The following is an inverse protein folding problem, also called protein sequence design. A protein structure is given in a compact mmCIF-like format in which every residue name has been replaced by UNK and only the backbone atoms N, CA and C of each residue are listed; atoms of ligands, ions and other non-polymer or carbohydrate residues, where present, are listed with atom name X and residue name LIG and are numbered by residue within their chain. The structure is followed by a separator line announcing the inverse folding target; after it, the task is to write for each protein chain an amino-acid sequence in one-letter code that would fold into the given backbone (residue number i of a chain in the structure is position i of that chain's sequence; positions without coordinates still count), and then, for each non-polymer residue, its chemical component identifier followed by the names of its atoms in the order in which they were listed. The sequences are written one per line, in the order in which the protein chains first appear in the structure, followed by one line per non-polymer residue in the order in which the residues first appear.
data_IF_926954126044
#
_entry.id   IF_926954126044
#
_cell.length_a   1.000
_cell.length_b   1.000
_cell.length_c   1.000
_cell.angle_alpha   90.00
_cell.angle_beta   90.00
_cell.angle_gamma   90.00
#
_symmetry.space_group_name_H-M   'P 1'
#
loop_
_entity.id
_entity.type
_entity.pdbx_description
1 polymer ?
#
# COMPACT_ATOMS: atom_id res chain seq x y z
N UNK A 1 -14.58 22.33 25.90
CA UNK A 1 -14.86 21.75 24.43
C UNK A 1 -13.40 22.08 23.81
N UNK A 2 -12.50 21.32 22.75
CA UNK A 2 -11.62 21.69 21.88
C UNK A 2 -11.58 21.36 20.81
N UNK A 3 -11.24 22.25 19.80
CA UNK A 3 -11.41 22.18 18.49
C UNK A 3 -11.62 20.89 17.98
N UNK A 4 -10.70 19.79 18.17
CA UNK A 4 -10.90 18.36 17.93
C UNK A 4 -12.67 18.19 18.09
N UNK A 5 -12.69 18.03 19.55
CA UNK A 5 -14.39 17.43 19.80
C UNK A 5 -15.29 18.23 19.09
N UNK A 6 -15.06 19.42 18.88
CA UNK A 6 -16.29 20.19 18.09
C UNK A 6 -16.63 19.77 16.46
N UNK A 7 -15.03 19.30 15.76
CA UNK A 7 -14.39 18.71 14.63
C UNK A 7 -15.58 16.97 14.42
N UNK A 8 -14.95 16.31 15.36
CA UNK A 8 -15.92 15.00 15.49
C UNK A 8 -16.89 14.92 15.52
N UNK A 9 -17.96 15.78 16.27
CA UNK A 9 -19.22 15.87 16.10
C UNK A 9 -20.12 16.69 15.05
N UNK A 10 -19.40 17.83 14.40
CA UNK A 10 -19.31 17.78 13.06
C UNK A 10 -19.45 17.03 11.80
N UNK A 11 -18.54 16.03 12.10
CA UNK A 11 -18.33 14.97 11.12
C UNK A 11 -19.33 13.76 11.38
N UNK A 12 -20.03 13.71 12.52
CA UNK A 12 -20.47 12.76 13.05
C UNK A 12 -22.20 13.17 12.37
N UNK A 13 -22.31 14.36 12.62
CA UNK A 13 -24.00 14.76 11.66
C UNK A 13 -24.06 14.68 10.49
N UNK A 14 -22.96 14.96 9.78
CA UNK A 14 -22.51 14.87 8.32
C UNK A 14 -22.82 13.41 7.48
N UNK A 15 -22.05 12.71 8.41
CA UNK A 15 -22.30 11.53 8.12
C UNK A 15 -23.52 10.77 7.92
N UNK A 16 -24.41 10.86 9.57
CA UNK A 16 -25.54 10.89 9.58
C UNK A 16 -27.05 11.36 8.93
N UNK A 17 -26.87 11.89 8.19
CA UNK A 17 -27.63 13.49 7.61
C UNK A 17 -27.39 12.19 5.74
N UNK A 18 -26.21 11.60 5.80
CA UNK A 18 -25.61 11.32 4.50
C UNK A 18 -26.20 9.98 4.60
N UNK A 19 -26.53 9.28 5.53
CA UNK A 19 -26.88 7.51 5.92
C UNK A 19 -28.66 8.22 6.03
N UNK A 20 -29.07 8.67 7.32
CA UNK A 20 -30.15 8.83 7.09
C UNK A 20 -31.09 9.77 5.99
N UNK A 21 -31.09 10.90 6.08
CA UNK A 21 -31.80 11.66 4.97
C UNK A 21 -31.56 11.81 3.73
N UNK A 22 -30.14 11.90 2.92
CA UNK A 22 -29.67 11.61 1.78
C UNK A 22 -29.55 10.08 1.37
N UNK A 23 -29.58 9.05 2.01
CA UNK A 23 -29.50 7.22 1.75
C UNK A 23 -28.20 7.46 0.42
N UNK A 24 -27.24 8.29 1.04
CA UNK A 24 -25.88 8.54 -0.04
C UNK A 24 -25.64 6.56 -0.14
N UNK A 25 -25.44 5.94 -1.29
CA UNK A 25 -24.40 5.19 -1.68
C UNK A 25 -23.52 5.11 -0.86
N UNK A 26 -22.17 4.64 -1.02
CA UNK A 26 -21.20 4.21 -0.59
C UNK A 26 -19.93 4.91 -2.06
N UNK A 27 -20.52 4.60 -3.49
CA UNK A 27 -19.86 5.64 -4.71
C UNK A 27 -20.59 6.74 -4.56
N UNK A 28 -21.81 7.12 -4.18
CA UNK A 28 -22.55 8.38 -4.38
C UNK A 28 -21.66 9.29 -3.30
N UNK A 29 -21.56 9.00 -2.27
CA UNK A 29 -20.11 9.42 -1.27
C UNK A 29 -18.84 9.80 -1.93
N UNK A 30 -18.60 8.83 -2.04
CA UNK A 30 -17.31 9.15 -3.28
C UNK A 30 -17.20 10.13 -4.14
N UNK A 31 -18.27 10.09 -4.71
CA UNK A 31 -18.41 11.56 -5.91
C UNK A 31 -18.70 12.59 -5.43
N UNK A 32 -19.20 12.30 -4.12
CA UNK A 32 -19.57 13.97 -3.44
C UNK A 32 -18.80 14.77 -2.65
N UNK A 33 -17.51 14.01 -2.81
CA UNK A 33 -16.58 13.98 -2.26
C UNK A 33 -15.25 14.18 -3.09
N UNK A 34 -15.48 14.39 -4.26
CA UNK A 34 -14.91 14.19 -5.90
C UNK A 34 -13.63 13.40 -5.86
N UNK A 35 -13.40 12.20 -4.58
CA UNK A 35 -12.43 11.35 -4.80
C UNK A 35 -12.37 10.48 -5.86
N UNK A 36 -13.23 10.22 -7.03
CA UNK A 36 -13.26 9.85 -8.17
C UNK A 36 -12.34 10.86 -9.39
N UNK A 37 -11.84 11.51 -8.98
CA UNK A 37 -11.14 12.76 -9.34
C UNK A 37 -9.96 13.07 -9.56
N UNK A 38 -9.88 12.32 -8.41
CA UNK A 38 -8.10 12.29 -7.82
C UNK A 38 -7.07 11.73 -8.74
N UNK A 39 -7.30 10.45 -8.92
CA UNK A 39 -6.49 9.55 -9.75
C UNK A 39 -5.65 8.81 -8.97
N UNK A 40 -4.33 9.18 -9.06
CA UNK A 40 -3.36 8.65 -8.20
C UNK A 40 -3.34 9.25 -6.86
N UNK A 41 -3.40 10.33 -6.24
CA UNK A 41 -3.32 11.51 -5.26
C UNK A 41 -4.56 11.08 -4.58
N UNK A 42 -5.47 10.24 -4.67
CA UNK A 42 -6.39 10.23 -3.33
C UNK A 42 -6.06 9.84 -2.03
N UNK A 43 -4.89 9.62 -1.79
CA UNK A 43 -4.40 9.14 -0.42
C UNK A 43 -3.63 10.41 0.32
N UNK A 44 -3.44 11.39 -1.05
CA UNK A 44 -3.06 12.89 -0.16
C UNK A 44 -4.43 13.69 -0.08
N UNK A 45 -5.17 13.23 -0.33
CA UNK A 45 -6.91 14.19 0.21
C UNK A 45 -7.18 13.34 1.13
N UNK A 46 -7.39 14.22 2.59
CA UNK A 46 -7.66 13.88 3.80
C UNK A 46 -9.20 13.58 3.46
N UNK A 47 -10.31 14.04 3.01
CA UNK A 47 -11.65 13.42 2.41
C UNK A 47 -11.28 12.12 2.22
N UNK A 48 -11.09 11.21 2.00
CA UNK A 48 -10.62 9.55 1.86
C UNK A 48 -11.40 9.66 3.23
N UNK A 49 -10.39 9.91 4.10
CA UNK A 49 -11.03 9.54 5.86
C UNK A 49 -12.21 9.57 5.98
N UNK A 50 -12.88 10.19 5.21
CA UNK A 50 -14.35 10.61 5.59
C UNK A 50 -14.91 9.95 5.18
N UNK A 51 -14.96 9.63 3.77
CA UNK A 51 -15.62 8.15 2.84
C UNK A 51 -15.07 7.27 3.83
N UNK A 52 -14.22 6.43 3.95
CA UNK A 52 -13.49 5.35 4.77
C UNK A 52 -14.70 5.27 6.37
N UNK A 53 -14.94 6.55 6.88
CA UNK A 53 -15.47 6.48 8.29
C UNK A 53 -17.16 6.32 7.90
N UNK A 54 -17.65 7.19 6.35
CA UNK A 54 -18.78 6.94 5.88
C UNK A 54 -19.42 5.10 5.58
N UNK A 55 -18.28 4.80 4.90
CA UNK A 55 -18.43 3.32 4.58
C UNK A 55 -18.89 2.31 5.70
N UNK A 56 -18.21 2.87 6.77
CA UNK A 56 -18.40 2.34 8.03
C UNK A 56 -19.13 2.01 9.13
N UNK A 57 -19.91 3.49 8.88
CA UNK A 57 -21.34 3.93 9.04
C UNK A 57 -21.96 3.31 8.99
N UNK A 58 -22.40 2.75 7.49
CA UNK A 58 -23.18 2.12 6.55
C UNK A 58 -23.33 0.60 6.91
N UNK A 59 -22.70 -0.29 7.98
CA UNK A 59 -22.94 -1.40 8.39
C UNK A 59 -22.06 -2.29 7.57
N UNK A 60 -21.61 -2.01 6.12
CA UNK A 60 -20.83 -2.62 5.42
C UNK A 60 -19.46 -2.73 5.40
N UNK A 61 -18.95 -1.91 5.93
CA UNK A 61 -17.79 -0.64 6.35
C UNK A 61 -16.27 -1.87 7.23
N UNK A 62 -15.69 -2.92 6.86
CA UNK A 62 -14.84 -3.15 7.17
C UNK A 62 -13.33 -2.54 6.54
N UNK A 63 -12.27 -2.44 7.32
CA UNK A 63 -10.96 -2.09 6.35
C UNK A 63 -10.76 -3.33 5.17
N UNK A 64 -11.15 -3.96 5.27
CA UNK A 64 -11.11 -5.13 4.23
C UNK A 64 -12.43 -5.06 2.76
N UNK A 65 -13.58 -4.65 3.34
CA UNK A 65 -14.45 -4.09 2.21
C UNK A 65 -14.02 -2.36 1.51
N UNK A 66 -13.69 -1.98 2.39
CA UNK A 66 -12.95 -0.47 1.88
C UNK A 66 -11.84 -0.41 0.51
N UNK A 67 -10.94 -1.61 1.46
CA UNK A 67 -9.60 -2.15 0.61
C UNK A 67 -10.60 -2.91 -0.96
N UNK A 68 -11.60 -3.68 -1.05
CA UNK A 68 -11.82 -4.12 -1.77
C UNK A 68 -12.89 -3.59 -2.68
N UNK A 69 -13.25 -2.41 -1.97
CA UNK A 69 -14.07 -1.57 -3.10
C UNK A 69 -12.87 -0.72 -3.95
N UNK A 70 -12.10 -0.08 -3.39
CA UNK A 70 -10.22 0.26 -3.87
C UNK A 70 -9.96 -0.19 -5.07
N UNK A 71 -9.89 -1.83 -4.64
CA UNK A 71 -9.39 -2.69 -5.76
C UNK A 71 -10.14 -2.56 -6.83
N UNK A 72 -11.20 -2.73 -6.69
CA UNK A 72 -12.02 -3.35 -7.79
C UNK A 72 -11.93 -1.61 -8.86
N UNK A 73 -12.03 -0.46 -8.34
CA UNK A 73 -11.47 0.76 -8.98
C UNK A 73 -10.54 1.13 -9.77
N UNK A 74 -9.35 0.97 -8.62
CA UNK A 74 -8.11 1.13 -9.31
C UNK A 74 -7.45 -0.08 -9.78
N UNK A 75 -7.65 -1.38 -9.67
CA UNK A 75 -6.96 -2.37 -10.02
C UNK A 75 -5.79 -2.99 -8.41
N UNK A 76 -5.35 -3.98 -8.73
CA UNK A 76 -4.63 -4.21 -7.23
C UNK A 76 -2.94 -3.60 -7.32
N UNK A 77 -2.52 -3.63 -8.33
CA UNK A 77 -1.07 -3.23 -8.62
C UNK A 77 -0.43 -1.84 -8.46
N UNK A 78 -1.88 -0.41 -8.82
CA UNK A 78 -1.98 0.43 -8.97
C UNK A 78 -2.72 1.64 -7.13
N UNK A 79 -3.51 0.47 -6.79
CA UNK A 79 -3.86 0.95 -5.72
C UNK A 79 -3.10 0.74 -4.58
N UNK A 80 -1.80 -0.35 -4.86
CA UNK A 80 -0.78 -0.37 -3.90
C UNK A 80 0.04 0.64 -4.06
N UNK A 81 0.45 0.96 -4.93
CA UNK A 81 1.10 2.14 -5.21
C UNK A 81 0.73 3.42 -4.55
N UNK A 82 -0.39 3.14 -4.81
CA UNK A 82 -1.43 4.54 -4.03
C UNK A 82 -1.50 4.53 -2.78
N UNK A 83 -1.37 3.92 -1.95
CA UNK A 83 -1.24 3.74 -0.46
C UNK A 83 0.00 4.21 -0.13
N UNK A 84 1.49 3.92 -0.74
CA UNK A 84 2.64 4.50 -0.55
C UNK A 84 2.90 5.60 -0.25
N UNK A 85 1.67 6.92 -2.02
CA UNK A 85 1.95 8.11 -1.70
C UNK A 85 1.19 8.71 -0.55
N UNK A 86 0.67 8.26 0.38
CA UNK A 86 0.10 8.83 1.56
C UNK A 86 0.28 10.10 2.18
N UNK A 87 -0.22 10.74 2.76
CA UNK A 87 -0.21 11.90 3.51
C UNK A 87 0.22 11.53 4.75
N UNK A 88 0.60 12.46 5.76
CA UNK A 88 0.33 12.31 7.07
C UNK A 88 -1.20 12.01 7.48
N UNK A 89 -2.32 12.63 7.24
CA UNK A 89 -3.18 12.26 7.61
C UNK A 89 -3.43 11.44 6.94
N UNK A 90 -4.01 10.67 5.80
CA UNK A 90 -4.28 9.24 5.64
C UNK A 90 -3.54 8.53 5.97
N UNK A 91 -2.42 8.90 6.39
CA UNK A 91 -1.42 7.58 7.19
C UNK A 91 -2.17 6.51 7.84
N UNK A 92 -2.82 6.51 8.79
CA UNK A 92 -3.20 5.68 9.49
C UNK A 92 -4.43 4.93 8.69
N UNK A 93 -4.86 5.34 7.91
CA UNK A 93 -5.92 4.64 6.66
C UNK A 93 -5.26 4.01 5.71
N UNK A 94 -4.08 4.44 5.17
CA UNK A 94 -3.76 3.73 4.18
C UNK A 94 -2.80 2.19 4.69
N UNK A 95 -1.95 2.64 6.32
CA UNK A 95 -1.51 1.52 6.87
C UNK A 95 -2.87 -0.19 6.77
N UNK A 96 -4.10 0.58 7.26
CA UNK A 96 -4.95 -0.33 7.77
C UNK A 96 -5.36 -1.24 6.25
N UNK A 97 -5.14 0.11 5.47
CA UNK A 97 -5.82 -0.86 3.70
C UNK A 97 -4.09 -1.43 3.57
N UNK A 98 -3.01 -0.86 3.69
CA UNK A 98 -1.98 -1.95 3.23
C UNK A 98 -1.86 -3.52 4.02
N UNK A 99 -2.28 -3.45 5.40
CA UNK A 99 -2.34 -4.75 5.93
C UNK A 99 -3.74 -5.74 5.31
N UNK A 100 -4.80 -4.98 5.23
CA UNK A 100 -5.76 -5.93 4.42
C UNK A 100 -5.12 -6.39 2.47
N UNK A 101 -4.73 -5.31 2.06
CA UNK A 101 -3.84 -6.30 0.79
C UNK A 101 -2.54 -7.08 1.17
N UNK A 102 -2.26 -7.06 1.97
CA UNK A 102 -1.10 -8.22 2.07
C UNK A 102 -1.48 -9.19 2.44
N UNK A 103 -2.89 -9.55 3.63
CA UNK A 103 -4.32 -10.44 3.63
C UNK A 103 -4.37 -11.43 2.69
N UNK A 104 -4.94 -10.43 1.62
CA UNK A 104 -5.13 -10.84 0.54
C UNK A 104 -4.53 -11.38 -0.55
N UNK A 105 -3.27 -10.94 -0.52
CA UNK A 105 -1.91 -11.74 -1.15
C UNK A 105 -1.66 -13.00 -0.86
N UNK A 106 -1.57 -12.92 0.84
CA UNK A 106 -1.55 -14.00 1.21
C UNK A 106 -2.48 -15.24 1.17
N UNK A 107 -4.01 -14.69 1.37
CA UNK A 107 -5.62 -15.43 1.18
C UNK A 107 -5.21 -16.04 -0.06
N UNK A 108 -4.85 -15.76 -1.18
CA UNK A 108 -4.63 -15.79 -2.84
C UNK A 108 -3.65 -16.57 -2.93
N UNK A 109 -2.94 -16.60 -2.05
CA UNK A 109 -1.13 -17.68 -2.51
C UNK A 109 -0.74 -17.23 -3.08
N UNK A 110 -0.38 -15.92 -3.01
CA UNK A 110 0.00 -15.14 -4.32
C UNK A 110 1.79 -15.40 -3.80
N UNK A 111 2.67 -15.49 -4.79
CA UNK A 111 3.90 -15.79 -4.79
C UNK A 111 5.28 -14.85 -4.55
N UNK A 112 6.20 -14.68 -4.36
CA UNK A 112 7.33 -13.64 -3.83
C UNK A 112 7.09 -12.94 -5.52
N UNK A 113 7.39 -13.82 -6.52
CA UNK A 113 7.58 -13.31 -8.32
C UNK A 113 6.22 -12.42 -8.55
N UNK A 114 5.22 -13.06 -8.03
CA UNK A 114 3.86 -12.67 -8.32
C UNK A 114 3.56 -11.26 -7.95
N UNK A 115 4.01 -10.99 -6.69
CA UNK A 115 3.63 -9.48 -5.99
C UNK A 115 5.00 -8.32 -6.65
N UNK A 116 6.02 -9.31 -6.92
CA UNK A 116 7.62 -8.88 -7.04
C UNK A 116 6.71 -7.73 -8.90
N UNK A 117 6.44 -9.00 -9.67
CA UNK A 117 5.65 -7.95 -10.92
C UNK A 117 4.64 -7.19 -10.67
N UNK A 118 3.68 -6.97 -9.70
CA UNK A 118 2.57 -6.52 -9.39
C UNK A 118 2.62 -5.43 -8.85
N UNK A 119 3.92 -5.13 -8.08
CA UNK A 119 4.39 -4.02 -7.69
C UNK A 119 5.10 -2.83 -8.11
N UNK A 120 5.83 -3.81 -9.76
CA UNK A 120 6.84 -3.15 -10.95
C UNK A 120 8.11 -2.94 -9.95
N UNK A 121 8.57 -3.40 -9.20
CA UNK A 121 10.09 -3.28 -8.79
C UNK A 121 10.93 -3.55 -9.66
N UNK A 122 10.72 -4.26 -10.30
CA UNK A 122 11.91 -4.38 -11.76
C UNK A 122 12.30 -2.94 -12.22
N UNK A 123 11.37 -1.86 -12.27
CA UNK A 123 11.92 -0.84 -13.05
C UNK A 123 12.32 0.41 -12.34
N UNK A 124 13.04 0.00 -10.58
CA UNK A 124 13.53 1.01 -10.05
C UNK A 124 15.24 1.00 -10.11
N UNK A 125 15.88 -0.55 -10.89
CA UNK A 125 16.87 -0.30 -11.26
C UNK A 125 18.15 0.04 -10.43
N UNK A 126 18.62 0.88 -10.35
CA UNK A 126 20.39 1.45 -9.54
C UNK A 126 19.87 1.75 -8.11
N UNK A 127 18.50 2.21 -8.10
CA UNK A 127 17.68 2.51 -6.56
C UNK A 127 16.57 1.86 -6.49
N UNK A 128 17.21 0.24 -7.00
CA UNK A 128 15.64 -1.03 -6.19
C UNK A 128 15.87 -0.86 -4.42
N UNK A 129 17.13 -0.87 -3.73
CA UNK A 129 16.99 -1.14 -2.98
C UNK A 129 16.48 0.02 -1.52
N UNK A 130 16.34 1.26 -2.08
CA UNK A 130 15.89 2.53 -1.50
C UNK A 130 14.31 2.67 -2.04
N UNK A 131 13.86 2.23 -3.02
CA UNK A 131 12.48 1.83 -3.44
C UNK A 131 11.65 1.49 -1.90
N UNK A 132 10.30 2.88 -1.93
CA UNK A 132 9.31 1.90 -0.81
C UNK A 132 8.55 0.75 -1.87
N UNK A 133 8.76 0.70 -3.39
CA UNK A 133 8.12 -0.64 -3.76
C UNK A 133 8.96 -1.72 -3.23
N UNK A 134 10.20 -1.63 -3.53
CA UNK A 134 10.90 -2.98 -2.92
C UNK A 134 11.12 -3.25 -1.93
N UNK A 135 10.75 -2.37 -0.76
CA UNK A 135 10.46 -2.26 0.43
C UNK A 135 8.82 -3.23 1.05
N UNK A 136 8.02 -2.46 0.24
CA UNK A 136 6.68 -3.16 0.36
C UNK A 136 6.17 -4.82 0.01
N UNK A 137 7.52 -5.06 -1.37
CA UNK A 137 7.63 -6.58 -1.60
C UNK A 137 8.58 -7.47 -0.63
N UNK A 138 9.69 -6.72 0.05
CA UNK A 138 10.04 -7.88 1.06
C UNK A 138 9.77 -7.79 2.57
N UNK A 139 8.97 -7.09 2.61
CA UNK A 139 8.00 -7.35 3.77
C UNK A 139 6.78 -7.95 3.59
N UNK A 140 6.43 -8.47 2.54
CA UNK A 140 5.32 -9.04 2.19
C UNK A 140 6.37 -10.87 1.90
N UNK A 141 7.42 -10.59 1.42
CA UNK A 141 8.21 -11.55 1.03
C UNK A 141 8.29 -12.73 3.12
N UNK A 142 8.63 -11.65 3.94
CA UNK A 142 8.68 -12.22 5.08
C UNK A 142 7.89 -12.40 5.78
N UNK A 143 6.66 -11.63 5.38
CA UNK A 143 5.51 -12.16 6.26
C UNK A 143 4.60 -13.57 6.08
N UNK A 144 5.24 -14.17 4.54
CA UNK A 144 4.86 -15.35 4.06
C UNK A 144 5.53 -16.65 4.36
N UNK A 145 6.90 -16.21 3.70
CA UNK A 145 8.25 -16.97 4.46
C UNK A 145 8.61 -16.51 6.24
N UNK A 146 8.16 -17.58 6.75
CA UNK A 146 8.83 -18.02 7.64
C UNK A 146 9.94 -18.69 8.00
N UNK A 147 11.29 -17.95 7.17
CA UNK A 147 12.15 -18.46 7.18
C UNK A 147 13.03 -17.39 6.24
N UNK A 148 14.86 -17.91 6.21
CA UNK A 148 15.33 -16.64 5.53
C UNK A 148 15.12 -15.77 4.21
N UNK A 149 14.29 -14.49 4.66
CA UNK A 149 13.87 -13.47 3.66
C UNK A 149 14.79 -13.05 2.87
N UNK A 150 16.07 -13.35 2.88
CA UNK A 150 17.00 -12.67 2.17
C UNK A 150 17.88 -13.75 0.93
N UNK A 151 17.55 -15.20 0.79
CA UNK A 151 18.11 -16.04 0.16
C UNK A 151 16.45 -15.95 -0.88
N UNK A 152 15.60 -16.25 -0.33
CA UNK A 152 14.39 -15.95 -1.24
C UNK A 152 14.60 -14.15 -2.09
N UNK A 153 14.42 -13.19 -1.76
CA UNK A 153 14.66 -11.98 -2.04
C UNK A 153 16.12 -12.06 -2.98
N UNK A 154 17.30 -12.32 -2.76
CA UNK A 154 18.27 -13.04 -3.84
C UNK A 154 18.24 -13.81 -4.84
N UNK A 155 17.33 -15.16 -4.90
CA UNK A 155 16.90 -15.60 -5.90
C UNK A 155 15.96 -14.90 -6.71
N UNK A 156 14.77 -14.26 -6.59
CA UNK A 156 13.67 -13.71 -7.02
C UNK A 156 14.90 -12.68 -7.65
N UNK A 157 15.65 -11.82 -7.09
CA UNK A 157 16.36 -10.92 -7.77
C UNK A 157 17.24 -11.60 -8.41
N UNK A 158 17.96 -12.15 -8.38
CA UNK A 158 18.71 -13.14 -9.59
C UNK A 158 18.14 -13.23 -11.04
N UNK A 159 16.48 -13.90 -10.39
CA UNK A 159 16.05 -14.54 -11.49
C UNK A 159 15.61 -13.48 -12.72
N UNK A 160 15.11 -11.72 -12.25
CA UNK A 160 14.46 -11.03 -12.90
C UNK A 160 15.73 -10.14 -13.48
N UNK A 161 16.85 -9.87 -12.59
CA UNK A 161 18.18 -9.09 -13.24
C UNK A 161 19.26 -10.01 -13.83
N UNK A 162 19.32 -11.24 -13.91
CA UNK A 162 20.82 -11.92 -14.14
C UNK A 162 21.45 -11.68 -12.49
N UNK A 163 22.23 -12.74 -12.33
CA UNK A 163 23.43 -12.84 -11.33
C UNK A 163 24.59 -11.82 -11.42
N UNK A 164 25.15 -11.35 -12.77
CA UNK A 164 26.16 -10.53 -13.05
C UNK A 164 25.62 -8.93 -13.10
N UNK A 165 24.47 -8.75 -13.46
CA UNK A 165 23.59 -7.66 -13.35
C UNK A 165 23.59 -7.25 -12.05
N UNK A 166 22.82 -7.85 -11.18
CA UNK A 166 22.92 -8.05 -9.64
C UNK A 166 23.98 -7.63 -8.85
N UNK A 167 25.05 -8.33 -9.29
CA UNK A 167 25.80 -8.51 -8.21
C UNK A 167 26.71 -7.24 -8.31
N UNK A 168 26.25 -6.48 -9.73
CA UNK A 168 26.84 -4.74 -10.09
C UNK A 168 26.10 -4.09 -9.57
N UNK A 169 25.00 -4.54 -9.02
CA UNK A 169 23.74 -3.52 -8.64
C UNK A 169 24.12 -3.25 -6.93
N UNK A 170 23.96 -4.69 -6.28
CA UNK A 170 24.52 -4.77 -5.16
C UNK A 170 26.20 -4.34 -5.08
N UNK A 171 27.37 -4.21 -5.54
CA UNK A 171 28.11 -3.63 -5.26
C UNK A 171 28.15 -2.20 -5.02
N UNK A 172 27.51 -1.23 -6.46
CA UNK A 172 27.07 0.21 -6.35
C UNK A 172 26.22 0.40 -5.03
N UNK A 173 24.78 -0.51 -4.85
CA UNK A 173 24.51 0.01 -3.49
C UNK A 173 25.42 -0.33 -1.90
N UNK A 174 26.35 -0.67 -1.98
CA UNK A 174 26.74 -0.91 -0.68
C UNK A 174 27.94 0.54 -0.93
N UNK A 175 28.33 1.23 -2.04
CA UNK A 175 28.59 2.86 -1.90
C UNK A 175 27.60 3.76 -0.77
N UNK A 176 26.37 3.87 -0.83
CA UNK A 176 25.51 4.50 -0.23
C UNK A 176 25.49 3.57 1.20
N UNK A 177 25.37 4.32 2.51
CA UNK A 177 25.78 4.33 3.74
C UNK A 177 23.87 3.52 4.22
N UNK A 178 22.80 3.84 3.47
CA UNK A 178 21.48 3.39 4.05
C UNK A 178 21.15 2.18 3.15
N UNK A 179 22.07 1.54 2.01
CA UNK A 179 21.55 0.33 1.43
C UNK A 179 22.69 -0.47 2.05
N UNK A 180 24.01 0.04 2.29
CA UNK A 180 25.37 -1.16 2.56
C UNK A 180 25.03 -2.37 3.12
N UNK A 181 24.43 -2.38 4.19
CA UNK A 181 23.78 -3.57 5.14
C UNK A 181 23.24 -4.73 4.38
N UNK A 182 21.74 -3.87 3.56
CA UNK A 182 21.13 -4.95 3.23
C UNK A 182 21.70 -5.79 1.71
N UNK A 183 22.92 -4.30 1.15
CA UNK A 183 23.02 -4.94 -0.05
C UNK A 183 24.42 -5.84 -0.05
N UNK A 184 24.94 -5.97 1.67
CA UNK A 184 25.83 -7.16 1.60
C UNK A 184 25.13 -8.37 2.45
N UNK A 185 24.07 -8.26 2.71
CA UNK A 185 23.41 -9.64 2.89
C UNK A 185 22.64 -10.19 1.18
N UNK A 186 22.36 -9.64 0.81
CA UNK A 186 21.85 -10.15 -0.35
C UNK A 186 22.83 -10.49 -0.90
N UNK A 187 24.22 -10.17 -1.30
CA UNK A 187 25.28 -10.59 -1.88
C UNK A 187 25.98 -12.21 -1.35
N UNK A 188 25.48 -12.15 -0.23
CA UNK A 188 25.94 -13.59 0.92
C UNK A 188 25.09 -14.82 0.11
N UNK A 189 24.30 -14.23 -0.15
CA UNK A 189 23.28 -15.26 -0.70
C UNK A 189 23.18 -15.26 -2.47
N UNK A 190 24.15 -14.92 -3.16
CA UNK A 190 24.45 -15.21 -4.48
C UNK A 190 25.57 -16.08 -5.09
#
# INVERSE_FOLDING_TARGET
ETTMSIAEGMETALLNMWRGEKQLSEDAGFKLLKLDEEGDKLFQNPLVNTWASYVKMLGTGSDKSIFLTLKARYGEGDLAQMLLKKSESTGPLAARLEYAQRNSWITEGKTADDIFKLLNVQKQNEKLLESPLYHSWTSYVAGVERGDSDEVVASELKTHYGEKDLTSMLDAAKGNPSTKSVATRLQEEL
#
